data_IF_819241450842
#
_entry.id   IF_819241450842
#
_cell.length_a   1.000
_cell.length_b   1.000
_cell.length_c   1.000
_cell.angle_alpha   90.00
_cell.angle_beta   90.00
_cell.angle_gamma   90.00
#
_symmetry.space_group_name_H-M   'P 1'
#
loop_
_entity.id
_entity.type
_entity.pdbx_description
1 polymer ?
#
# COMPACT_ATOMS: atom_id res chain seq x y z
N UNK A 1 51.88 8.11 91.60
CA UNK A 1 51.69 9.24 90.70
C UNK A 1 51.68 9.35 89.41
N UNK A 2 50.62 9.72 88.62
CA UNK A 2 50.33 10.34 87.59
C UNK A 2 49.86 9.10 86.38
N UNK A 3 49.39 9.56 86.01
CA UNK A 3 48.44 10.19 85.04
C UNK A 3 47.94 9.62 83.71
N UNK A 4 46.65 8.56 83.47
CA UNK A 4 45.55 9.76 82.98
C UNK A 4 45.64 9.56 80.83
N UNK A 5 44.70 9.39 80.07
CA UNK A 5 44.10 9.50 78.55
C UNK A 5 44.33 8.52 77.89
N UNK A 6 43.54 7.43 77.18
CA UNK A 6 42.11 8.24 76.91
C UNK A 6 41.80 8.07 75.58
N UNK A 7 41.24 7.41 74.48
CA UNK A 7 40.65 7.36 73.05
C UNK A 7 41.33 7.84 71.58
N UNK A 8 40.91 7.42 70.67
CA UNK A 8 39.58 6.20 70.28
C UNK A 8 39.78 6.05 69.37
N UNK A 9 38.90 4.62 68.90
CA UNK A 9 37.96 4.38 67.47
C UNK A 9 38.61 4.58 66.00
N UNK A 10 38.76 3.68 64.98
CA UNK A 10 38.34 3.82 64.04
C UNK A 10 37.48 3.10 63.30
N UNK A 11 36.13 2.85 62.97
CA UNK A 11 35.19 2.19 62.33
C UNK A 11 35.35 2.63 60.92
N UNK A 12 35.57 1.76 60.34
CA UNK A 12 35.54 1.83 58.57
C UNK A 12 34.45 0.96 58.29
N UNK A 13 33.30 1.75 58.16
CA UNK A 13 32.41 1.87 57.17
C UNK A 13 32.55 1.34 55.97
N UNK A 14 32.29 0.56 55.39
CA UNK A 14 32.43 0.14 54.11
C UNK A 14 31.14 0.37 53.50
N UNK A 15 30.43 1.41 52.89
CA UNK A 15 29.37 1.88 51.98
C UNK A 15 29.18 0.98 50.58
N UNK A 16 28.61 -0.17 50.51
CA UNK A 16 28.57 -0.98 49.39
C UNK A 16 27.05 0.29 49.11
N UNK A 17 27.76 0.41 47.60
CA UNK A 17 26.53 1.27 46.65
C UNK A 17 26.17 0.40 45.96
N UNK A 18 24.77 -0.02 46.41
CA UNK A 18 24.15 -1.60 45.26
C UNK A 18 23.51 -0.40 43.74
N UNK A 19 24.07 -0.73 42.34
CA UNK A 19 23.66 0.42 41.72
C UNK A 19 22.29 -0.60 41.07
N UNK A 20 21.03 -0.24 41.41
CA UNK A 20 20.05 -0.38 41.02
C UNK A 20 19.95 -0.60 39.95
N UNK A 21 19.73 -0.89 38.55
CA UNK A 21 19.44 -0.63 37.30
C UNK A 21 17.84 -1.21 37.25
N UNK A 22 17.59 0.34 37.22
CA UNK A 22 15.73 0.67 37.15
C UNK A 22 15.50 0.10 35.48
N UNK A 23 14.65 -0.75 35.20
CA UNK A 23 14.41 -1.24 34.22
C UNK A 23 13.00 -0.94 33.83
N UNK A 24 13.05 0.67 33.57
CA UNK A 24 12.03 1.05 33.05
C UNK A 24 11.40 0.42 32.00
N UNK A 25 10.15 -0.76 32.21
CA UNK A 25 9.58 -1.30 31.22
C UNK A 25 8.72 -0.09 30.71
N UNK A 26 8.81 0.51 29.26
CA UNK A 26 7.95 1.49 28.60
C UNK A 26 6.54 0.68 28.36
N UNK A 27 5.55 1.18 29.44
CA UNK A 27 4.03 0.86 29.23
C UNK A 27 3.40 1.11 28.10
N UNK A 28 3.62 0.34 26.89
CA UNK A 28 2.96 0.69 25.64
C UNK A 28 1.32 1.34 26.00
N UNK A 29 1.24 2.44 25.68
CA UNK A 29 -0.36 2.79 26.28
C UNK A 29 -1.12 2.18 25.69
N UNK A 30 -2.33 2.54 26.05
CA UNK A 30 -3.37 2.06 25.09
C UNK A 30 -3.96 3.11 24.08
N UNK A 31 -4.24 2.75 22.82
CA UNK A 31 -4.55 3.94 22.15
C UNK A 31 -5.64 3.42 20.99
N UNK A 32 -6.83 4.22 21.16
CA UNK A 32 -8.10 4.20 20.47
C UNK A 32 -7.57 4.86 18.79
N UNK A 33 -8.06 3.96 18.11
CA UNK A 33 -7.85 4.21 16.56
C UNK A 33 -9.79 3.90 16.30
N UNK A 34 -10.11 5.39 15.49
CA UNK A 34 -10.67 5.01 14.68
C UNK A 34 -11.04 5.03 13.22
N UNK A 35 -12.07 3.78 13.00
CA UNK A 35 -12.66 2.63 11.94
C UNK A 35 -13.59 3.81 11.20
N UNK A 36 -14.17 2.87 10.28
CA UNK A 36 -15.58 2.22 9.51
C UNK A 36 -16.51 1.84 10.40
N UNK A 37 -16.22 1.35 11.37
CA UNK A 37 -17.18 0.59 12.87
C UNK A 37 -17.03 1.37 13.74
N UNK A 38 -16.39 2.25 13.85
CA UNK A 38 -15.96 3.04 15.51
C UNK A 38 -14.83 2.76 15.76
N UNK A 39 -14.65 3.81 16.76
CA UNK A 39 -13.52 3.82 17.81
C UNK A 39 -12.76 2.27 17.96
N UNK A 40 -11.75 1.65 18.32
CA UNK A 40 -10.86 0.46 18.63
C UNK A 40 -10.16 1.08 19.60
N UNK A 41 -9.68 0.35 20.84
CA UNK A 41 -8.86 0.86 21.60
C UNK A 41 -7.95 -0.72 21.41
N UNK A 42 -6.68 -0.34 21.23
CA UNK A 42 -5.42 -1.50 20.73
C UNK A 42 -4.61 -1.04 22.07
N UNK A 43 -4.67 -2.23 23.15
CA UNK A 43 -3.53 -2.26 23.98
C UNK A 43 -2.40 -2.41 23.77
N UNK A 44 -1.31 -2.13 23.91
CA UNK A 44 0.07 -2.31 23.86
C UNK A 44 0.97 -1.99 22.34
N UNK A 45 1.40 -3.11 21.96
CA UNK A 45 2.27 -3.39 20.39
C UNK A 45 1.55 -4.54 20.02
N UNK A 46 0.77 -4.48 19.08
CA UNK A 46 0.21 -5.76 18.12
C UNK A 46 1.30 -6.77 17.88
N UNK A 47 1.17 -8.09 18.13
CA UNK A 47 2.92 -8.92 17.70
C UNK A 47 2.29 -10.17 16.68
N UNK A 48 0.95 -10.42 16.56
CA UNK A 48 0.36 -11.17 15.45
C UNK A 48 -0.67 -10.57 14.85
N UNK A 49 0.15 -10.01 13.72
CA UNK A 49 -0.57 -9.19 12.74
C UNK A 49 -1.34 -10.14 11.61
N UNK A 50 -2.35 -9.61 11.22
CA UNK A 50 -2.62 -10.50 9.62
C UNK A 50 -3.35 -9.46 9.23
N UNK A 51 -3.15 -9.02 7.49
CA UNK A 51 -3.45 -8.56 6.83
C UNK A 51 -4.02 -9.30 5.47
N UNK A 52 -5.22 -7.98 5.52
CA UNK A 52 -6.68 -8.78 4.29
C UNK A 52 -6.56 -7.80 2.95
N UNK A 53 -5.38 -7.39 2.91
CA UNK A 53 -5.21 -5.86 1.72
C UNK A 53 -3.95 -5.71 1.60
N UNK A 54 -3.77 -5.96 0.07
CA UNK A 54 -2.30 -5.35 -0.47
C UNK A 54 -1.62 -4.46 0.21
N UNK A 55 -2.36 -3.17 0.50
CA UNK A 55 -2.11 -1.99 0.85
C UNK A 55 -1.87 -1.88 2.52
N UNK A 56 -2.47 -3.24 3.09
CA UNK A 56 -2.23 -3.36 4.52
C UNK A 56 -0.88 -3.84 5.25
N UNK A 57 -0.66 -4.82 3.85
CA UNK A 57 0.43 -5.54 3.88
C UNK A 57 1.76 -4.41 3.45
N UNK A 58 1.25 -3.67 2.79
CA UNK A 58 2.60 -3.35 2.16
C UNK A 58 2.86 -2.44 3.37
N UNK A 59 2.11 -1.16 3.92
CA UNK A 59 1.90 -0.19 5.25
C UNK A 59 2.56 -1.06 6.83
N UNK A 60 2.09 -2.28 6.63
CA UNK A 60 2.71 -2.86 7.73
C UNK A 60 4.06 -3.61 7.61
N UNK A 61 4.30 -3.50 6.46
CA UNK A 61 6.20 -4.05 6.08
C UNK A 61 6.97 -2.40 6.38
N UNK A 62 6.52 -1.84 5.49
CA UNK A 62 6.66 -0.53 5.70
C UNK A 62 6.73 0.17 7.42
N UNK A 63 5.91 0.04 8.14
CA UNK A 63 5.81 0.00 9.94
C UNK A 63 7.07 -1.12 10.34
N UNK A 64 7.41 -1.87 9.57
CA UNK A 64 8.74 -2.68 10.37
C UNK A 64 8.31 -4.09 10.94
N UNK A 65 6.64 -4.46 10.42
CA UNK A 65 5.65 -5.42 11.02
C UNK A 65 5.80 -6.80 10.24
N UNK A 66 5.89 -7.75 10.18
CA UNK A 66 6.48 -8.56 9.67
C UNK A 66 4.19 -9.56 9.79
N UNK A 67 4.00 -9.63 8.74
CA UNK A 67 2.66 -10.15 9.43
C UNK A 67 2.56 -11.61 9.17
N UNK A 68 2.08 -12.39 9.96
CA UNK A 68 1.73 -13.96 10.07
C UNK A 68 1.06 -14.73 8.68
N UNK A 69 0.00 -13.42 8.09
CA UNK A 69 -0.83 -14.06 7.11
C UNK A 69 -1.36 -12.34 6.43
N UNK A 70 -1.56 -12.88 4.81
CA UNK A 70 -1.71 -11.95 3.97
C UNK A 70 -2.42 -12.81 3.14
N UNK A 71 -3.20 -11.89 2.20
CA UNK A 71 -4.49 -12.24 0.98
C UNK A 71 -2.96 -12.73 -0.47
N UNK A 72 -3.75 -13.50 -1.14
CA UNK A 72 -3.46 -13.52 -2.64
C UNK A 72 -3.70 -12.37 -3.22
N UNK A 73 -2.55 -12.02 -4.30
CA UNK A 73 -3.25 -10.88 -5.30
C UNK A 73 -4.39 -11.33 -6.17
N UNK A 74 -5.05 -10.40 -6.65
CA UNK A 74 -5.90 -10.39 -7.51
C UNK A 74 -4.97 -11.24 -9.04
N UNK A 75 -5.36 -12.71 -9.18
CA UNK A 75 -4.70 -13.47 -10.66
C UNK A 75 -3.47 -13.95 -9.82
N UNK A 76 -3.03 -13.95 -9.23
CA UNK A 76 -2.18 -14.53 -8.07
C UNK A 76 -2.51 -15.63 -7.51
N UNK A 77 -1.15 -16.08 -6.66
CA UNK A 77 -1.38 -17.61 -5.50
C UNK A 77 -0.82 -17.00 -4.06
N UNK A 78 -0.13 -15.58 -4.28
CA UNK A 78 0.61 -15.15 -3.27
C UNK A 78 0.66 -13.81 -3.10
N UNK A 79 1.60 -13.33 -2.36
CA UNK A 79 1.24 -11.35 -2.29
C UNK A 79 1.77 -10.93 -3.20
N UNK A 80 1.56 -9.54 -3.59
CA UNK A 80 2.50 -8.78 -4.58
C UNK A 80 3.89 -9.44 -4.74
N UNK A 81 4.48 -9.18 -6.11
CA UNK A 81 5.52 -9.26 -6.35
C UNK A 81 6.93 -8.66 -6.13
N UNK A 82 6.65 -7.18 -5.39
CA UNK A 82 7.00 -6.14 -5.27
C UNK A 82 7.33 -6.29 -3.66
N UNK A 83 6.47 -7.23 -2.59
CA UNK A 83 6.06 -7.27 -1.34
C UNK A 83 6.85 -8.82 -0.71
N UNK A 84 7.24 -9.73 -1.94
CA UNK A 84 7.39 -10.80 -1.99
C UNK A 84 9.04 -11.08 -1.25
N UNK A 85 9.86 -10.31 -1.38
CA UNK A 85 11.09 -10.53 -0.32
C UNK A 85 11.05 -9.42 0.82
N UNK A 86 10.15 -8.78 1.01
CA UNK A 86 9.61 -8.30 2.84
C UNK A 86 8.69 -8.79 3.65
N UNK A 87 8.11 -9.67 2.80
CA UNK A 87 6.52 -10.91 3.25
C UNK A 87 7.38 -11.87 3.81
N UNK A 88 8.39 -12.40 3.17
CA UNK A 88 8.87 -13.80 3.52
C UNK A 88 7.92 -14.72 2.97
N UNK A 89 7.67 -15.94 4.07
CA UNK A 89 7.09 -17.24 4.24
C UNK A 89 5.34 -16.80 5.06
N UNK A 90 5.08 -15.40 4.62
CA UNK A 90 3.65 -15.37 5.03
C UNK A 90 2.22 -16.42 4.46
N UNK A 91 1.30 -16.64 5.81
CA UNK A 91 0.58 -17.60 5.22
C UNK A 91 -0.06 -17.15 4.32
N UNK A 92 -0.93 -17.74 3.25
CA UNK A 92 -1.89 -17.17 2.54
C UNK A 92 -3.15 -17.28 2.85
N UNK A 93 -4.05 -16.48 3.73
CA UNK A 93 -5.42 -16.71 4.39
C UNK A 93 -6.63 -16.29 3.35
N UNK A 94 -6.72 -16.32 2.17
CA UNK A 94 -7.47 -15.74 1.34
C UNK A 94 -6.81 -14.84 0.09
N UNK A 95 -7.86 -14.52 -0.88
CA UNK A 95 -8.17 -13.60 -1.92
C UNK A 95 -7.99 -12.22 -1.47
N UNK A 96 -7.73 -11.49 -2.74
CA UNK A 96 -8.28 -9.69 -2.74
C UNK A 96 -10.13 -9.91 -2.75
N UNK A 97 -10.41 -11.12 -2.62
CA UNK A 97 -12.00 -10.99 -2.55
C UNK A 97 -12.55 -11.72 -1.99
N UNK A 98 -12.05 -12.70 -1.48
CA UNK A 98 -11.97 -13.57 -0.39
C UNK A 98 -11.72 -14.00 0.94
N UNK A 99 -11.68 -13.76 2.37
CA UNK A 99 -10.80 -13.66 3.27
C UNK A 99 -11.32 -14.97 3.70
N UNK A 100 -10.49 -16.45 4.04
CA UNK A 100 -10.75 -17.54 4.41
C UNK A 100 -10.22 -17.75 5.83
N UNK A 101 -12.06 -17.22 6.45
CA UNK A 101 -11.91 -16.90 8.08
C UNK A 101 -11.54 -17.95 8.76
N UNK A 102 -11.56 -19.05 8.35
CA UNK A 102 -10.91 -20.31 9.24
C UNK A 102 -9.37 -20.39 9.60
N UNK A 103 -8.89 -20.09 8.07
CA UNK A 103 -7.04 -19.83 7.80
C UNK A 103 -6.73 -18.46 9.19
N UNK A 104 -7.34 -17.17 9.06
CA UNK A 104 -7.31 -16.34 9.35
C UNK A 104 -7.32 -16.93 11.44
N UNK A 105 -8.89 -17.09 11.81
CA UNK A 105 -8.47 -17.77 13.13
C UNK A 105 -7.46 -19.08 13.43
N UNK A 106 -6.93 -19.88 12.75
CA UNK A 106 -5.88 -20.49 12.56
C UNK A 106 -4.50 -20.25 13.40
N UNK A 107 -4.55 -18.88 12.54
CA UNK A 107 -3.12 -18.02 12.45
C UNK A 107 -3.27 -16.96 14.41
N UNK A 108 -4.63 -17.25 14.82
CA UNK A 108 -4.42 -16.73 16.45
C UNK A 108 -3.92 -15.16 16.06
N UNK A 109 -4.79 -14.23 15.11
CA UNK A 109 -4.29 -13.05 15.73
C UNK A 109 -4.35 -12.18 16.80
N UNK A 110 -3.67 -10.56 17.11
CA UNK A 110 -3.92 -10.09 18.14
C UNK A 110 -4.74 -8.26 17.47
N UNK A 111 -4.65 -8.15 16.10
CA UNK A 111 -4.79 -7.53 15.15
C UNK A 111 -4.72 -7.72 13.71
N UNK A 112 -6.07 -7.50 13.46
CA UNK A 112 -6.67 -7.37 12.24
C UNK A 112 -6.61 -6.45 10.86
N UNK A 113 -5.95 -6.16 10.13
CA UNK A 113 -5.97 -5.24 8.94
C UNK A 113 -6.22 -5.60 7.59
N UNK A 114 -7.57 -4.89 7.74
CA UNK A 114 -8.91 -5.17 6.54
C UNK A 114 -9.06 -3.84 5.21
N UNK A 115 -9.40 -4.53 4.25
CA UNK A 115 -9.66 -3.60 3.65
C UNK A 115 -10.83 -2.56 3.46
N UNK A 116 -10.97 -1.35 3.29
CA UNK A 116 -12.04 -0.67 2.76
C UNK A 116 -13.35 -1.43 2.95
N UNK A 117 -13.24 -2.05 1.42
CA UNK A 117 -14.59 -2.76 1.00
C UNK A 117 -14.77 -4.22 1.84
N UNK A 118 -14.53 -4.24 2.94
CA UNK A 118 -14.84 -5.25 3.74
C UNK A 118 -16.28 -5.38 4.12
N UNK A 119 -17.00 -6.54 3.86
CA UNK A 119 -18.25 -6.79 4.12
C UNK A 119 -18.20 -6.75 5.35
N UNK A 120 -19.79 -5.93 6.42
CA UNK A 120 -20.14 -6.19 7.39
C UNK A 120 -20.49 -7.42 7.79
N UNK A 121 -20.81 -8.28 7.24
CA UNK A 121 -20.77 -9.88 7.71
C UNK A 121 -19.26 -10.73 7.68
N UNK A 122 -18.74 -10.20 7.17
CA UNK A 122 -17.35 -10.43 7.23
C UNK A 122 -16.08 -9.55 8.87
N UNK A 123 -16.92 -8.38 8.51
CA UNK A 123 -16.53 -7.60 9.91
C UNK A 123 -16.48 -8.37 11.18
N UNK A 124 -18.26 -8.95 11.36
CA UNK A 124 -18.62 -9.11 12.36
C UNK A 124 -18.19 -10.38 12.59
N UNK A 125 -17.62 -11.48 11.86
CA UNK A 125 -17.18 -12.49 12.03
C UNK A 125 -15.39 -12.27 12.21
N UNK A 126 -14.51 -11.36 11.59
CA UNK A 126 -13.23 -11.27 12.01
C UNK A 126 -13.41 -10.71 13.51
N UNK A 127 -13.80 -9.51 14.00
CA UNK A 127 -13.98 -8.71 14.77
C UNK A 127 -14.27 -9.61 16.06
N UNK A 128 -14.77 -10.79 16.72
CA UNK A 128 -14.62 -11.89 17.11
C UNK A 128 -12.99 -12.27 17.47
N UNK A 129 -12.78 -12.13 16.59
CA UNK A 129 -11.08 -13.21 16.35
C UNK A 129 -10.56 -12.10 17.36
N UNK A 130 -10.05 -10.79 16.95
CA UNK A 130 -9.16 -10.07 17.17
C UNK A 130 -10.06 -8.04 16.88
N UNK A 131 -9.54 -7.41 17.08
CA UNK A 131 -9.53 -6.06 16.95
C UNK A 131 -8.96 -5.70 15.12
N UNK A 132 -10.38 -5.26 14.95
CA UNK A 132 -10.32 -5.28 13.50
C UNK A 132 -10.06 -3.99 12.45
N UNK A 133 -9.43 -3.49 12.15
CA UNK A 133 -9.14 -2.33 11.79
C UNK A 133 -9.60 -2.23 9.99
N UNK A 134 -10.75 -1.43 10.04
CA UNK A 134 -11.66 -1.27 8.39
C UNK A 134 -11.45 0.64 8.01
N UNK A 135 -10.83 1.17 7.37
CA UNK A 135 -10.56 2.47 6.97
C UNK A 135 -12.02 2.89 6.63
N UNK A 136 -12.22 4.11 7.34
CA UNK A 136 -13.54 4.81 6.97
C UNK A 136 -13.56 5.12 5.43
N UNK A 137 -12.32 5.82 5.00
CA UNK A 137 -12.90 6.29 3.51
C UNK A 137 -12.45 5.05 2.29
N UNK A 138 -13.21 5.15 1.69
CA UNK A 138 -13.66 3.64 0.71
C UNK A 138 -12.51 3.79 -0.18
N UNK A 139 -11.19 4.20 -0.17
CA UNK A 139 -10.41 3.98 -1.48
C UNK A 139 -10.23 4.31 -2.68
N UNK A 140 -11.68 5.12 -2.89
CA UNK A 140 -11.88 5.80 -4.18
C UNK A 140 -11.42 6.98 -4.96
N UNK A 141 -10.40 7.16 -3.96
CA UNK A 141 -9.97 8.87 -4.19
C UNK A 141 -7.92 8.40 -4.32
N UNK A 142 -7.48 9.26 -5.12
CA UNK A 142 -5.79 9.13 -5.29
C UNK A 142 -5.04 8.98 -4.36
N UNK A 143 -5.67 9.66 -3.43
CA UNK A 143 -5.11 9.81 -2.13
C UNK A 143 -4.90 9.34 -1.01
N UNK A 144 -5.72 8.79 -0.80
CA UNK A 144 -7.09 7.80 0.32
C UNK A 144 -5.83 6.31 0.49
N UNK A 145 -4.84 5.98 -0.14
CA UNK A 145 -3.94 5.18 0.48
C UNK A 145 -3.00 5.55 1.43
N UNK A 146 -2.36 7.02 1.73
CA UNK A 146 -1.96 8.14 2.37
C UNK A 146 -2.87 8.27 3.86
N UNK A 147 -3.58 8.23 3.79
CA UNK A 147 -4.85 8.08 4.98
C UNK A 147 -5.06 6.55 5.43
N UNK A 148 -5.27 5.76 4.68
CA UNK A 148 -5.60 4.05 5.07
C UNK A 148 -4.07 3.56 5.63
N UNK A 149 -2.51 4.12 5.05
CA UNK A 149 -1.64 3.43 5.51
C UNK A 149 -1.14 4.37 7.02
N UNK A 150 -1.52 5.32 7.08
CA UNK A 150 -1.62 5.89 8.76
C UNK A 150 -2.12 5.78 9.67
N UNK A 151 -3.71 5.30 9.21
CA UNK A 151 -4.38 4.46 10.20
C UNK A 151 -3.91 3.04 10.21
N UNK A 152 -3.35 2.43 9.73
CA UNK A 152 -2.89 1.26 9.66
C UNK A 152 -1.41 1.40 11.07
N UNK A 153 -0.64 2.20 10.85
CA UNK A 153 0.50 2.32 11.57
C UNK A 153 0.35 2.74 12.71
N UNK A 154 -0.86 4.01 12.68
CA UNK A 154 -1.64 4.03 13.91
C UNK A 154 -1.87 2.69 14.88
N UNK A 155 -2.52 1.60 14.03
CA UNK A 155 -2.84 0.41 14.61
C UNK A 155 -1.87 -0.34 14.97
N UNK A 156 -0.91 -0.35 14.45
CA UNK A 156 0.72 -0.78 14.46
C UNK A 156 1.72 -0.37 16.03
N UNK A 157 1.20 1.07 16.15
CA UNK A 157 1.96 1.91 17.16
C UNK A 157 3.58 1.83 16.82
N UNK A 158 2.82 2.34 15.22
CA UNK A 158 4.55 2.37 14.52
C UNK A 158 4.54 3.68 12.97
N UNK A 159 4.21 4.88 13.63
CA UNK A 159 3.51 6.04 12.66
C UNK A 159 4.92 6.57 11.71
N UNK A 160 5.78 6.76 12.68
CA UNK A 160 7.24 7.35 12.02
C UNK A 160 7.65 6.73 10.99
N UNK A 161 8.17 5.64 10.84
CA UNK A 161 8.43 4.31 9.63
C UNK A 161 7.39 5.07 8.30
N UNK A 162 5.98 5.14 8.46
CA UNK A 162 5.20 5.20 7.47
C UNK A 162 4.87 6.73 7.03
N UNK A 163 4.96 7.53 8.00
CA UNK A 163 5.00 8.89 8.01
C UNK A 163 6.24 9.03 6.66
N UNK A 164 7.33 8.75 7.24
CA UNK A 164 8.44 9.28 6.33
C UNK A 164 8.37 8.83 4.59
N UNK A 165 7.75 7.21 4.86
CA UNK A 165 7.71 6.74 3.56
C UNK A 165 6.71 7.68 2.62
N UNK A 166 5.69 8.23 3.49
CA UNK A 166 4.72 8.68 2.39
C UNK A 166 5.47 10.17 2.18
N UNK A 167 6.16 10.99 2.99
CA UNK A 167 6.51 11.70 2.51
C UNK A 167 7.86 12.06 1.49
N UNK A 168 8.80 10.73 1.89
CA UNK A 168 9.46 10.09 0.29
C UNK A 168 8.85 10.17 -0.73
N UNK A 169 7.79 9.58 -0.92
CA UNK A 169 7.11 9.17 -2.20
C UNK A 169 6.42 11.14 -2.72
N UNK A 170 6.02 11.60 -1.99
CA UNK A 170 5.60 12.75 -2.11
C UNK A 170 6.82 13.87 -2.86
N UNK A 171 7.63 13.88 -2.17
CA UNK A 171 8.80 14.55 -2.74
C UNK A 171 9.48 14.06 -4.03
N UNK A 172 9.28 12.94 -4.36
CA UNK A 172 9.81 12.46 -5.69
C UNK A 172 8.38 12.60 -6.62
N UNK A 173 7.53 12.11 -6.10
CA UNK A 173 6.11 12.60 -7.27
C UNK A 173 6.32 14.50 -7.71
N UNK A 174 6.94 14.97 -6.43
CA UNK A 174 7.15 16.72 -7.08
C UNK A 174 8.45 17.08 -7.76
N UNK A 175 9.63 16.31 -7.38
CA UNK A 175 11.09 15.96 -8.37
C UNK A 175 10.43 15.44 -9.98
N UNK A 176 9.72 14.46 -9.98
CA UNK A 176 9.21 14.05 -11.10
C UNK A 176 8.46 14.95 -11.88
N UNK A 177 7.66 15.73 -11.11
CA UNK A 177 6.93 17.25 -11.62
C UNK A 177 7.86 17.95 -12.59
N UNK A 178 9.13 18.19 -11.77
CA UNK A 178 9.55 19.09 -12.23
C UNK A 178 10.79 19.12 -13.34
N UNK A 179 10.80 17.48 -13.79
CA UNK A 179 11.07 17.67 -15.08
C UNK A 179 10.63 17.71 -16.56
N UNK A 180 9.01 17.92 -16.58
CA UNK A 180 8.31 17.98 -17.53
C UNK A 180 7.21 19.38 -17.12
N UNK A 181 6.60 19.61 -18.44
CA UNK A 181 6.02 21.12 -17.85
C UNK A 181 4.55 20.62 -17.47
N UNK A 182 4.15 20.67 -16.42
CA UNK A 182 3.19 20.75 -15.49
C UNK A 182 1.68 20.44 -16.45
N UNK A 183 0.93 19.45 -16.03
CA UNK A 183 -0.41 19.62 -17.08
C UNK A 183 -0.62 19.91 -18.85
N UNK A 184 0.65 19.77 -19.41
CA UNK A 184 1.04 19.53 -20.61
C UNK A 184 1.06 18.42 -21.24
N UNK A 185 1.67 17.36 -20.78
CA UNK A 185 1.91 16.34 -21.11
C UNK A 185 0.46 15.43 -20.91
N UNK A 186 -0.25 14.90 -21.24
CA UNK A 186 -1.18 13.84 -21.04
C UNK A 186 -0.95 12.56 -21.15
N UNK A 187 -1.98 11.95 -20.14
CA UNK A 187 -1.58 10.42 -19.67
C UNK A 187 -2.81 9.59 -19.40
N UNK A 188 -2.72 8.25 -20.10
CA UNK A 188 -4.01 7.38 -19.82
C UNK A 188 -2.89 6.68 -19.19
N UNK A 189 -3.97 5.98 -18.05
CA UNK A 189 -3.70 4.82 -17.73
C UNK A 189 -4.92 3.57 -19.03
N UNK A 190 -4.68 2.56 -19.09
CA UNK A 190 -5.19 1.24 -19.34
C UNK A 190 -5.07 0.24 -19.15
N UNK A 191 -5.67 -0.79 -18.91
CA UNK A 191 -5.73 -1.95 -19.07
C UNK A 191 -5.97 -2.84 -19.68
N UNK A 192 -5.15 -3.60 -20.48
CA UNK A 192 -6.13 -4.42 -21.83
C UNK A 192 -6.39 -6.00 -21.28
N UNK A 193 -7.34 -6.26 -21.20
CA UNK A 193 -8.07 -7.30 -21.17
C UNK A 193 -8.62 -8.13 -22.30
N UNK A 194 -8.74 -10.04 -22.17
CA UNK A 194 -9.09 -10.46 -23.30
C UNK A 194 -10.00 -9.45 -24.43
N UNK A 195 -11.17 -9.20 -23.75
CA UNK A 195 -11.77 -8.54 -24.73
C UNK A 195 -11.79 -6.83 -24.84
N UNK A 196 -10.56 -6.33 -24.75
CA UNK A 196 -9.80 -5.06 -25.08
C UNK A 196 -9.78 -4.41 -24.08
N UNK A 197 -9.48 -2.98 -23.86
CA UNK A 197 -8.58 -2.11 -22.97
C UNK A 197 -9.78 -1.34 -22.47
N UNK A 198 -9.74 -1.59 -21.02
CA UNK A 198 -9.98 -0.83 -20.26
C UNK A 198 -9.40 0.21 -19.59
N UNK A 199 -10.34 1.71 -20.05
CA UNK A 199 -9.85 2.74 -19.67
C UNK A 199 -9.77 3.04 -17.93
N UNK A 200 -8.79 2.94 -16.86
CA UNK A 200 -8.57 2.95 -15.43
C UNK A 200 -8.95 4.74 -14.89
N UNK A 201 -10.33 4.35 -14.17
CA UNK A 201 -10.69 6.17 -13.68
C UNK A 201 -9.16 6.61 -13.40
N UNK A 202 -8.98 7.95 -13.27
CA UNK A 202 -8.60 9.06 -13.07
C UNK A 202 -8.58 9.22 -11.35
N UNK A 203 -9.55 8.72 -10.45
CA UNK A 203 -9.47 8.16 -9.66
C UNK A 203 -8.96 7.32 -8.54
N UNK A 204 -8.12 6.34 -8.89
CA UNK A 204 -7.37 5.73 -8.86
C UNK A 204 -5.71 6.57 -7.88
N UNK A 205 -5.23 5.51 -7.35
CA UNK A 205 -3.70 5.66 -6.85
C UNK A 205 -2.95 5.53 -8.03
N UNK A 206 -2.60 5.03 -8.73
CA UNK A 206 -1.35 5.11 -9.96
C UNK A 206 -2.01 6.09 -10.86
N UNK A 207 -3.58 6.21 -11.20
CA UNK A 207 -3.39 7.83 -11.80
C UNK A 207 -3.12 8.77 -11.12
N UNK A 208 -3.36 8.98 -9.70
CA UNK A 208 -3.00 10.05 -8.77
C UNK A 208 -1.37 10.45 -8.74
N UNK A 209 -0.33 9.37 -8.72
CA UNK A 209 1.00 9.48 -8.52
C UNK A 209 1.20 9.95 -10.56
N UNK A 210 0.77 9.44 -11.67
CA UNK A 210 0.74 10.31 -12.47
C UNK A 210 0.24 11.68 -12.75
N UNK A 211 -0.55 12.23 -11.87
CA UNK A 211 -1.09 13.46 -11.66
C UNK A 211 -0.50 14.25 -10.81
N UNK A 212 0.26 13.29 -9.60
CA UNK A 212 1.19 14.00 -9.02
C UNK A 212 2.81 14.28 -9.54
N UNK A 213 3.41 13.48 -10.08
CA UNK A 213 4.28 13.59 -11.10
C UNK A 213 4.17 14.54 -12.33
N UNK A 214 3.14 15.15 -12.25
CA UNK A 214 2.92 16.50 -13.06
C UNK A 214 2.59 16.20 -15.10
N UNK A 215 1.70 15.18 -15.17
CA UNK A 215 0.51 14.77 -16.11
C UNK A 215 -0.66 15.05 -15.93
N UNK A 216 -1.12 15.41 -17.11
CA UNK A 216 -2.42 15.47 -16.84
C UNK A 216 -3.55 14.70 -17.41
N UNK A 217 -3.74 13.79 -16.13
CA UNK A 217 -4.06 12.36 -16.48
C UNK A 217 -5.69 12.13 -17.19
N UNK A 218 -6.11 11.81 -18.47
CA UNK A 218 -7.29 11.52 -18.63
C UNK A 218 -8.13 10.23 -18.36
N UNK A 219 -9.42 10.05 -18.39
CA UNK A 219 -9.92 8.92 -18.63
C UNK A 219 -10.70 9.20 -20.58
N UNK A 220 -10.79 9.85 -20.88
CA UNK A 220 -11.54 10.27 -22.38
C UNK A 220 -12.82 9.82 -22.17
N UNK A 221 -13.10 10.20 -20.62
CA UNK A 221 -15.10 10.08 -20.45
C UNK A 221 -15.46 9.04 -20.75
N UNK A 222 -14.79 7.81 -20.32
CA UNK A 222 -14.90 6.58 -20.75
C UNK A 222 -15.69 5.80 -19.43
N UNK A 223 -14.83 6.48 -18.40
CA UNK A 223 -15.41 5.89 -16.74
C UNK A 223 -16.47 6.88 -16.39
N UNK A 224 -17.43 6.07 -16.09
CA UNK A 224 -18.76 6.33 -15.94
C UNK A 224 -18.69 6.68 -14.08
N UNK A 225 -19.15 7.49 -13.41
CA UNK A 225 -19.19 7.81 -11.84
C UNK A 225 -18.86 6.54 -11.23
N UNK A 226 -18.18 6.75 -10.04
CA UNK A 226 -17.73 5.57 -8.80
C UNK A 226 -17.39 4.62 -9.78
N UNK A 227 -17.05 3.89 -10.98
CA UNK A 227 -16.29 2.89 -11.33
C UNK A 227 -14.88 3.35 -11.36
N UNK A 228 -14.26 2.00 -10.95
CA UNK A 228 -12.81 1.94 -11.40
C UNK A 228 -12.49 1.87 -12.52
N UNK A 229 -13.16 1.59 -13.84
CA UNK A 229 -12.41 1.74 -15.28
C UNK A 229 -14.02 1.46 -15.87
N UNK A 230 -13.64 1.82 -17.13
CA UNK A 230 -14.92 1.93 -18.10
C UNK A 230 -15.24 0.41 -18.20
N UNK A 231 -16.19 0.23 -19.38
CA UNK A 231 -16.42 -0.98 -19.87
C UNK A 231 -15.03 -1.30 -20.78
N UNK A 232 -14.86 -2.52 -21.30
CA UNK A 232 -13.94 -3.00 -22.13
C UNK A 232 -14.26 -2.10 -24.01
N UNK A 233 -13.35 -1.93 -24.85
CA UNK A 233 -13.18 -0.73 -25.57
C UNK A 233 -13.15 -1.86 -26.64
N UNK A 234 -14.06 -1.70 -27.84
CA UNK A 234 -14.17 -2.29 -29.21
C UNK A 234 -12.82 -1.61 -29.64
N UNK A 235 -11.96 -2.52 -30.96
CA UNK A 235 -10.95 -1.97 -31.72
C UNK A 235 -11.31 -0.82 -32.36
N UNK A 236 -12.62 0.00 -32.60
CA UNK A 236 -13.01 1.22 -33.32
C UNK A 236 -12.81 2.19 -32.31
N UNK A 237 -12.86 1.90 -30.84
CA UNK A 237 -12.88 2.83 -30.12
C UNK A 237 -11.47 3.02 -29.32
N UNK A 238 -10.55 2.45 -30.17
CA UNK A 238 -9.20 2.52 -29.51
C UNK A 238 -8.39 3.97 -29.12
N UNK A 239 -9.11 4.71 -30.14
CA UNK A 239 -8.88 6.08 -30.09
C UNK A 239 -9.11 6.93 -28.95
N UNK A 240 -9.79 6.33 -27.87
CA UNK A 240 -9.92 6.96 -26.31
C UNK A 240 -9.01 6.63 -25.44
N UNK A 241 -7.94 6.14 -25.97
CA UNK A 241 -6.75 5.58 -25.16
C UNK A 241 -5.30 6.35 -25.30
N UNK A 242 -5.59 6.76 -26.76
CA UNK A 242 -4.78 7.81 -27.14
C UNK A 242 -4.40 9.57 -26.87
N UNK A 243 -3.00 9.41 -26.04
CA UNK A 243 -2.15 10.67 -25.40
C UNK A 243 -1.15 10.59 -25.34
N UNK A 244 -0.67 11.32 -25.18
CA UNK A 244 0.78 12.18 -24.88
C UNK A 244 1.72 10.40 -24.77
N UNK A 245 1.18 9.84 -23.53
CA UNK A 245 1.96 8.67 -23.01
C UNK A 245 0.70 7.97 -22.34
N UNK A 246 0.40 6.79 -22.90
CA UNK A 246 0.11 5.37 -22.63
C UNK A 246 0.43 4.59 -22.00
N UNK A 247 0.21 4.58 -20.48
CA UNK A 247 0.74 3.31 -19.22
C UNK A 247 -0.30 2.58 -19.60
N UNK A 248 0.07 0.95 -20.13
CA UNK A 248 -1.10 0.20 -20.62
C UNK A 248 -0.09 -1.16 -19.80
N UNK A 249 -1.09 -1.44 -18.95
CA UNK A 249 -1.23 -2.48 -18.24
C UNK A 249 -2.22 -4.16 -18.63
N UNK A 250 -1.13 -4.93 -18.18
CA UNK A 250 -2.01 -6.44 -18.24
C UNK A 250 -1.85 -7.29 -17.16
N UNK A 251 -2.66 -7.61 -16.56
CA UNK A 251 -3.02 -8.74 -15.17
C UNK A 251 -2.90 -10.22 -15.05
N UNK A 252 -2.98 -10.69 -16.64
CA UNK A 252 -2.42 -12.09 -16.82
C UNK A 252 -2.22 -12.61 -18.30
N UNK A 253 -1.40 -14.07 -18.30
CA UNK A 253 -1.38 -14.44 -20.06
C UNK A 253 -2.25 -14.15 -20.57
N UNK A 254 -3.44 -14.29 -20.48
CA UNK A 254 -4.74 -13.88 -21.43
C UNK A 254 -4.63 -12.46 -21.95
N UNK A 255 -4.97 -11.75 -21.26
CA UNK A 255 -4.17 -10.00 -21.53
C UNK A 255 -3.39 -9.80 -21.91
N UNK A 256 -2.29 -10.65 -21.59
CA UNK A 256 -0.92 -10.57 -23.10
C UNK A 256 -1.47 -10.92 -23.97
N UNK A 257 -1.66 -12.18 -24.26
CA UNK A 257 -2.07 -12.64 -25.69
C UNK A 257 -2.73 -11.76 -25.86
N UNK A 258 -3.96 -11.12 -25.72
CA UNK A 258 -4.74 -10.07 -26.52
C UNK A 258 -3.82 -8.96 -26.92
N UNK A 259 -3.36 -8.21 -25.65
CA UNK A 259 -2.53 -7.12 -26.72
C UNK A 259 -1.20 -7.57 -27.62
N UNK A 260 -0.60 -8.73 -27.20
CA UNK A 260 -0.07 -8.89 -28.26
C UNK A 260 -0.72 -8.94 -29.74
N UNK A 261 -1.89 -9.69 -30.04
CA UNK A 261 -2.88 -9.56 -30.94
C UNK A 261 -3.03 -8.30 -31.33
N UNK A 262 -3.70 -7.40 -30.85
CA UNK A 262 -4.14 -6.13 -30.97
C UNK A 262 -2.82 -5.41 -31.33
N UNK A 263 -1.08 -5.38 -30.82
CA UNK A 263 -0.43 -4.76 -31.43
C UNK A 263 -0.08 -4.79 -32.73
N UNK A 264 -0.76 -6.16 -33.19
CA UNK A 264 -0.44 -6.09 -35.34
C UNK A 264 -1.86 -5.97 -36.08
N UNK A 265 -2.69 -4.73 -35.13
CA UNK A 265 -3.59 -4.66 -35.91
C UNK A 265 -3.64 -3.44 -36.24
N UNK A 266 -4.38 -2.60 -37.30
CA UNK A 266 -4.56 -1.59 -38.17
C UNK A 266 -5.26 -0.19 -37.17
N UNK A 267 -5.55 -0.87 -36.51
CA UNK A 267 -6.73 0.29 -35.45
C UNK A 267 -5.58 0.58 -34.11
N UNK A 268 -4.74 -0.31 -34.01
CA UNK A 268 -3.40 -0.27 -32.77
C UNK A 268 -2.53 0.59 -33.59
N UNK A 269 -1.99 0.49 -34.58
CA UNK A 269 -0.87 0.84 -35.06
C UNK A 269 -1.09 2.23 -35.57
N UNK A 270 -2.24 2.92 -35.90
CA UNK A 270 -3.11 3.92 -35.99
C UNK A 270 -3.14 4.82 -34.64
N UNK A 271 -2.88 4.34 -33.31
CA UNK A 271 -2.88 5.23 -32.56
C UNK A 271 -1.51 6.18 -32.87
N UNK A 272 -1.46 7.36 -32.04
CA UNK A 272 -0.67 8.56 -32.38
C UNK A 272 0.36 8.04 -31.24
N UNK A 273 0.37 7.71 -30.35
CA UNK A 273 1.24 7.64 -29.21
C UNK A 273 1.80 6.19 -29.37
N UNK A 274 1.42 5.32 -30.46
CA UNK A 274 2.42 4.27 -30.63
C UNK A 274 3.08 4.16 -31.53
N UNK A 275 2.74 5.73 -32.95
CA UNK A 275 3.62 5.90 -33.89
C UNK A 275 4.77 6.94 -32.87
N UNK A 276 4.67 7.65 -32.02
CA UNK A 276 5.35 8.41 -30.90
C UNK A 276 6.27 7.59 -30.24
N UNK A 277 5.84 6.64 -29.89
CA UNK A 277 7.05 5.31 -29.21
C UNK A 277 6.38 5.41 -27.98
N UNK A 278 5.63 5.66 -27.32
CA UNK A 278 5.30 6.44 -26.21
C UNK A 278 4.33 5.30 -25.10
N UNK A 279 4.25 4.15 -25.73
CA UNK A 279 3.48 3.47 -25.30
C UNK A 279 4.85 2.35 -23.85
N UNK A 280 4.18 2.93 -22.46
CA UNK A 280 4.81 2.16 -21.36
C UNK A 280 3.79 1.26 -20.72
N UNK A 281 4.96 -0.24 -21.03
CA UNK A 281 4.10 -1.16 -20.73
C UNK A 281 4.25 -0.90 -19.16
N UNK A 282 3.20 -1.83 -18.43
CA UNK A 282 3.42 -1.19 -17.02
C UNK A 282 2.64 -2.68 -16.28
N UNK A 283 3.18 -3.03 -15.03
CA UNK A 283 2.64 -4.32 -14.49
C UNK A 283 1.19 -3.90 -13.63
N UNK A 284 0.67 -4.91 -14.41
CA UNK A 284 -0.89 -4.59 -13.85
C UNK A 284 -1.11 -4.66 -12.83
N UNK A 285 -0.75 -5.44 -11.69
CA UNK A 285 -1.24 -6.11 -10.19
C UNK A 285 -0.69 -5.04 -9.98
N UNK A 286 0.42 -4.39 -9.95
CA UNK A 286 0.76 -3.06 -8.81
C UNK A 286 0.07 -1.84 -9.69
N UNK A 287 0.26 -1.47 -10.79
CA UNK A 287 -0.74 -0.28 -11.66
C UNK A 287 -2.07 -0.16 -11.15
N UNK A 288 -3.46 -1.43 -10.92
CA UNK A 288 -4.63 -1.84 -11.04
C UNK A 288 -4.99 -2.06 -10.00
N UNK A 289 -3.67 -2.69 -8.94
CA UNK A 289 -4.76 -3.06 -7.73
C UNK A 289 -4.13 -3.05 -6.08
N UNK A 290 -2.58 -2.14 -5.84
CA UNK A 290 -1.89 -2.13 -4.95
C UNK A 290 -1.68 -1.03 -4.65
N UNK A 291 -1.86 -0.68 -3.62
CA UNK A 291 -1.43 0.53 -2.70
C UNK A 291 -0.38 0.37 -1.89
N UNK A 292 -0.18 1.75 -1.31
CA UNK A 292 0.64 1.86 -0.41
C UNK A 292 2.53 2.73 -0.50
N UNK A 293 2.91 2.87 0.28
CA UNK A 293 4.68 3.44 0.11
C UNK A 293 5.01 2.71 -0.72
N UNK A 294 5.26 1.97 -0.79
CA UNK A 294 6.34 0.60 -1.57
C UNK A 294 5.92 0.58 -2.72
N UNK A 295 4.30 0.50 -3.00
CA UNK A 295 3.72 0.53 -4.42
C UNK A 295 4.37 1.73 -4.73
N UNK A 296 4.05 2.77 -4.38
CA UNK A 296 3.78 4.33 -4.80
C UNK A 296 5.65 4.51 -5.33
N UNK A 297 6.28 3.69 -4.69
CA UNK A 297 7.99 3.92 -5.13
C UNK A 297 8.36 2.95 -6.51
N UNK A 298 7.38 1.85 -6.73
CA UNK A 298 7.87 1.55 -7.90
C UNK A 298 6.70 2.17 -9.26
N UNK A 299 5.84 2.52 -8.81
CA UNK A 299 5.19 3.03 -9.72
C UNK A 299 6.13 4.20 -10.29
N UNK A 300 6.42 5.30 -9.31
CA UNK A 300 7.80 6.26 -9.75
C UNK A 300 8.41 5.35 -10.51
N UNK A 301 9.11 4.41 -10.16
CA UNK A 301 10.47 4.23 -10.76
C UNK A 301 9.47 4.03 -12.02
N UNK A 302 8.91 3.68 -12.29
CA UNK A 302 8.26 3.53 -13.86
C UNK A 302 7.93 4.35 -14.71
N UNK A 303 7.35 5.48 -14.21
CA UNK A 303 7.08 6.87 -14.42
C UNK A 303 8.55 7.43 -14.70
N UNK A 304 9.33 7.42 -14.04
CA UNK A 304 11.03 7.60 -13.89
C UNK A 304 12.01 7.07 -15.46
N UNK A 305 11.08 6.04 -15.40
CA UNK A 305 11.56 5.36 -16.46
C UNK A 305 11.06 6.02 -18.24
N UNK A 306 9.74 6.33 -17.91
CA UNK A 306 9.07 6.51 -18.97
C UNK A 306 9.21 8.20 -19.46
N UNK A 307 9.60 9.04 -18.39
CA UNK A 307 10.10 10.48 -19.08
C UNK A 307 11.89 10.10 -19.26
N UNK A 308 12.65 9.26 -19.32
CA UNK A 308 13.42 8.72 -20.34
C UNK A 308 13.70 8.91 -21.88
N UNK A 309 12.33 7.93 -21.94
CA UNK A 309 12.21 7.91 -22.98
C UNK A 309 11.09 8.69 -24.25
#
# INVERSE_FOLDING_TARGET
MRSSLKFPFKCSLLLGAGLCLAVTAAVAQARTVATAHGEIDIDGRPERVVTLYEGALDAALVAGVTPLGAVATRGGKGVAAYLQSQAGDVAIVGTARETNIEAVAALGPDLILAAPSLSDEQYQLLSRLAPTIVPADTGFRPDAWKEQARLYARALDREAPVSAAIEAVEQRADALAEQQPAGETTATLARWMPHGPMIMSTRLFSTGLLAASGYAVRDGGAVREGRPHSDPLSLENLARIDSDRLFLATLNDDGDKALAAARRSPAFERLQVVDDGHVVAVDGQLWTSASGPLAAQRVLDDIEQALAQ
#
